data_IF_862773910453
#
_entry.id   IF_862773910453
#
_cell.length_a   1.000
_cell.length_b   1.000
_cell.length_c   1.000
_cell.angle_alpha   90.00
_cell.angle_beta   90.00
_cell.angle_gamma   90.00
#
_symmetry.space_group_name_H-M   'P 1'
#
loop_
_entity.id
_entity.type
_entity.pdbx_description
1 polymer ?
#
# COMPACT_ATOMS: atom_id res chain seq x y z
N UNK A 1 -68.61 48.78 -43.25
CA UNK A 1 -67.14 48.29 -43.98
C UNK A 1 -66.60 47.59 -42.45
N UNK A 2 -66.75 46.50 -42.08
CA UNK A 2 -66.03 46.24 -41.04
C UNK A 2 -64.35 46.17 -41.03
N UNK A 3 -64.09 47.09 -39.67
CA UNK A 3 -63.12 46.67 -38.51
C UNK A 3 -62.79 48.05 -38.01
N UNK A 4 -62.54 47.52 -36.42
CA UNK A 4 -61.77 46.31 -35.45
C UNK A 4 -62.06 47.27 -33.94
N UNK A 5 -62.20 46.70 -32.94
CA UNK A 5 -60.79 46.17 -32.16
C UNK A 5 -61.85 45.85 -30.65
N UNK A 6 -60.65 45.14 -30.24
CA UNK A 6 -60.68 44.09 -28.93
C UNK A 6 -59.86 44.75 -27.71
N UNK A 7 -60.95 44.94 -26.71
CA UNK A 7 -61.46 45.01 -25.44
C UNK A 7 -60.16 43.64 -24.82
N UNK A 8 -59.59 43.48 -23.49
CA UNK A 8 -59.77 44.11 -22.44
C UNK A 8 -58.49 43.84 -21.27
N UNK A 9 -58.27 45.02 -20.65
CA UNK A 9 -57.88 44.53 -18.88
C UNK A 9 -56.60 43.73 -18.66
N UNK A 10 -55.56 45.17 -18.06
CA UNK A 10 -54.85 44.56 -17.17
C UNK A 10 -55.13 44.81 -15.79
N UNK A 11 -54.44 43.90 -15.14
CA UNK A 11 -53.93 44.51 -13.80
C UNK A 11 -53.38 43.35 -12.98
N UNK A 12 -52.38 43.11 -11.51
CA UNK A 12 -50.69 43.40 -12.21
C UNK A 12 -49.96 41.96 -11.49
N UNK A 13 -48.77 42.52 -11.36
CA UNK A 13 -47.78 41.51 -11.24
C UNK A 13 -47.15 41.15 -9.66
N UNK A 14 -46.99 40.29 -9.37
CA UNK A 14 -46.48 39.42 -8.05
C UNK A 14 -45.37 38.88 -8.56
N UNK A 15 -43.71 39.25 -8.41
CA UNK A 15 -42.53 38.56 -8.56
C UNK A 15 -42.76 37.96 -7.40
N UNK A 16 -42.57 36.49 -7.20
CA UNK A 16 -41.62 35.88 -6.60
C UNK A 16 -41.18 34.59 -6.66
N UNK A 17 -39.87 34.73 -6.67
CA UNK A 17 -38.87 33.69 -7.14
C UNK A 17 -39.18 32.61 -7.43
N UNK A 18 -39.61 31.44 -8.58
CA UNK A 18 -39.38 30.31 -8.81
C UNK A 18 -37.54 29.74 -7.88
N UNK A 19 -37.66 28.82 -6.61
CA UNK A 19 -36.56 28.23 -6.51
C UNK A 19 -36.84 27.26 -7.29
N UNK A 20 -36.10 27.46 -8.56
CA UNK A 20 -35.41 26.45 -9.29
C UNK A 20 -34.63 25.19 -8.56
N UNK A 21 -35.49 24.40 -8.15
CA UNK A 21 -34.65 23.41 -7.32
C UNK A 21 -34.13 22.90 -8.49
N UNK A 22 -32.72 22.90 -8.81
CA UNK A 22 -31.29 22.32 -9.92
C UNK A 22 -31.87 21.00 -9.51
N UNK A 23 -32.21 19.86 -10.25
CA UNK A 23 -31.72 18.80 -10.26
C UNK A 23 -30.51 18.53 -10.64
N UNK A 24 -30.15 18.15 -9.32
CA UNK A 24 -28.47 18.12 -9.77
C UNK A 24 -28.53 16.67 -10.67
N UNK A 25 -27.84 17.12 -11.48
CA UNK A 25 -27.61 16.56 -12.82
C UNK A 25 -26.89 14.81 -12.05
N UNK A 26 -27.84 14.07 -11.78
CA UNK A 26 -26.92 12.83 -11.39
C UNK A 26 -26.16 12.19 -12.28
N UNK A 27 -24.89 12.40 -11.90
CA UNK A 27 -23.78 11.87 -12.93
C UNK A 27 -24.17 10.70 -13.04
N UNK A 28 -24.84 9.87 -14.25
CA UNK A 28 -25.38 9.09 -14.92
C UNK A 28 -24.46 7.61 -13.85
N UNK A 29 -24.46 6.85 -13.31
CA UNK A 29 -23.21 6.23 -12.51
C UNK A 29 -23.68 4.63 -13.62
N UNK A 30 -21.90 4.84 -14.22
CA UNK A 30 -22.15 3.40 -15.08
C UNK A 30 -22.75 2.22 -13.95
N UNK A 31 -23.61 1.48 -14.83
CA UNK A 31 -23.75 0.30 -14.07
C UNK A 31 -23.19 -1.22 -15.09
N UNK A 32 -22.79 -2.19 -13.93
CA UNK A 32 -22.47 -3.29 -14.33
C UNK A 32 -23.52 -4.49 -14.50
N UNK A 33 -23.36 -5.59 -15.00
CA UNK A 33 -24.40 -6.50 -14.96
C UNK A 33 -23.40 -7.84 -14.90
N UNK A 34 -23.16 -8.28 -14.03
CA UNK A 34 -22.67 -9.67 -13.41
C UNK A 34 -23.06 -10.50 -14.66
N UNK A 35 -22.03 -11.33 -15.39
CA UNK A 35 -22.25 -12.07 -16.28
C UNK A 35 -21.94 -13.82 -15.74
N UNK A 36 -21.34 -13.84 -14.91
CA UNK A 36 -20.68 -14.91 -13.94
C UNK A 36 -20.29 -14.90 -12.60
N UNK A 37 -20.75 -15.66 -12.19
CA UNK A 37 -20.17 -15.85 -10.42
C UNK A 37 -19.12 -15.12 -10.18
N UNK A 38 -19.07 -13.75 -9.57
CA UNK A 38 -17.82 -13.28 -9.27
C UNK A 38 -17.92 -12.96 -7.61
N UNK A 39 -16.14 -13.14 -7.25
CA UNK A 39 -16.30 -12.93 -5.49
C UNK A 39 -16.26 -11.02 -5.50
N UNK A 40 -17.22 -10.42 -4.51
CA UNK A 40 -17.22 -9.98 -4.26
C UNK A 40 -16.38 -9.42 -2.55
N UNK A 41 -15.42 -8.39 -2.63
CA UNK A 41 -14.44 -8.34 -1.88
C UNK A 41 -14.28 -7.05 -1.27
N UNK A 42 -13.46 -7.38 0.12
CA UNK A 42 -13.34 -6.15 0.95
C UNK A 42 -12.50 -5.38 0.39
N UNK A 43 -11.16 -6.06 -0.51
CA UNK A 43 -10.37 -5.18 -1.30
C UNK A 43 -9.98 -4.98 -2.83
N UNK A 44 -9.59 -4.79 -3.45
CA UNK A 44 -9.05 -5.07 -4.77
C UNK A 44 -8.29 -5.74 -5.34
N UNK A 45 -7.98 -7.16 -4.46
CA UNK A 45 -7.10 -8.35 -4.43
C UNK A 45 -7.91 -9.36 -4.74
N UNK A 46 -7.34 -10.30 -5.04
CA UNK A 46 -7.46 -11.75 -5.07
C UNK A 46 -7.75 -12.49 -3.71
N UNK A 47 -6.81 -12.14 -2.25
CA UNK A 47 -6.15 -12.64 -1.73
C UNK A 47 -6.66 -11.34 -0.08
N UNK A 48 -7.72 -10.96 -0.38
CA UNK A 48 -8.73 -9.73 0.38
C UNK A 48 -10.30 -11.03 0.21
N UNK A 49 -10.66 -11.08 2.01
CA UNK A 49 -11.57 -11.21 1.98
C UNK A 49 -13.29 -11.17 1.41
N UNK A 50 -13.50 -12.19 0.79
CA UNK A 50 -14.72 -12.44 -0.06
C UNK A 50 -15.96 -12.20 1.01
N UNK A 51 -16.49 -11.22 0.60
CA UNK A 51 -17.66 -10.55 1.57
C UNK A 51 -19.15 -11.52 1.49
N UNK A 52 -19.21 -12.15 0.19
CA UNK A 52 -20.27 -12.90 -0.77
C UNK A 52 -19.54 -12.94 -2.04
N UNK A 53 -20.69 -13.75 -3.08
CA UNK A 53 -20.40 -14.31 -4.09
C UNK A 53 -21.53 -12.82 -5.13
N UNK A 54 -21.44 -12.53 -6.25
CA UNK A 54 -22.55 -12.14 -7.08
C UNK A 54 -22.94 -12.89 -7.72
N UNK A 55 -23.78 -13.15 -8.18
CA UNK A 55 -24.88 -13.77 -9.13
C UNK A 55 -24.88 -13.88 -10.36
N UNK A 56 -24.84 -14.95 -11.14
CA UNK A 56 -24.99 -14.18 -13.00
C UNK A 56 -26.14 -13.31 -12.80
N UNK A 57 -26.43 -11.97 -13.78
CA UNK A 57 -27.59 -11.51 -13.82
C UNK A 57 -27.82 -10.67 -12.23
N UNK A 58 -27.30 -10.40 -11.62
CA UNK A 58 -26.80 -9.46 -10.81
C UNK A 58 -26.23 -8.37 -11.23
N UNK A 59 -26.77 -6.87 -10.79
CA UNK A 59 -26.81 -5.69 -11.11
C UNK A 59 -26.09 -5.19 -10.02
N UNK A 60 -25.02 -4.12 -10.86
CA UNK A 60 -24.03 -3.14 -9.52
C UNK A 60 -23.89 -1.72 -10.20
N UNK A 61 -23.90 -0.83 -9.16
CA UNK A 61 -23.28 0.59 -9.64
C UNK A 61 -22.22 1.06 -9.20
N UNK A 62 -21.13 0.90 -10.78
CA UNK A 62 -19.83 1.20 -10.65
C UNK A 62 -19.84 2.14 -10.12
N UNK A 63 -18.41 2.14 -9.15
CA UNK A 63 -18.64 3.73 -8.40
C UNK A 63 -16.76 4.00 -8.83
N UNK A 64 -16.38 3.07 -9.62
CA UNK A 64 -14.66 3.47 -9.80
C UNK A 64 -14.25 2.49 -10.63
N UNK A 65 -12.99 2.46 -11.12
CA UNK A 65 -12.34 1.68 -11.62
C UNK A 65 -10.97 2.01 -11.34
N UNK A 66 -10.44 0.79 -10.71
CA UNK A 66 -9.62 1.11 -9.40
C UNK A 66 -8.56 0.78 -10.27
N UNK A 67 -8.31 -0.54 -11.47
CA UNK A 67 -7.14 -0.45 -11.95
C UNK A 67 -8.22 -1.48 -12.88
N UNK A 68 -7.14 -1.72 -14.03
CA UNK A 68 -7.50 -2.79 -15.26
C UNK A 68 -8.03 -4.14 -14.60
N UNK A 69 -8.31 -4.33 -13.80
CA UNK A 69 -8.49 -6.03 -13.05
C UNK A 69 -10.03 -5.90 -11.97
N UNK A 70 -9.86 -4.38 -11.46
CA UNK A 70 -11.01 -4.21 -10.12
C UNK A 70 -11.77 -3.14 -10.85
N UNK A 71 -13.30 -3.44 -10.23
CA UNK A 71 -14.07 -1.88 -10.06
C UNK A 71 -14.59 -2.41 -8.96
N UNK A 72 -14.56 -0.73 -8.11
CA UNK A 72 -15.10 -0.32 -6.99
C UNK A 72 -16.94 -0.54 -7.52
N UNK A 73 -17.75 -1.04 -6.74
CA UNK A 73 -19.02 -1.78 -6.99
C UNK A 73 -19.58 -1.32 -5.67
N UNK A 74 -21.27 -1.03 -5.93
CA UNK A 74 -22.42 -0.76 -4.83
C UNK A 74 -23.45 -2.03 -5.68
N UNK A 75 -23.37 -3.06 -4.54
CA UNK A 75 -24.55 -3.89 -4.72
C UNK A 75 -26.11 -3.55 -4.64
N UNK A 76 -26.69 -4.39 -4.78
CA UNK A 76 -28.21 -4.05 -4.27
C UNK A 76 -28.63 -3.74 -3.03
N UNK A 77 -28.17 -4.58 -2.28
CA UNK A 77 -28.12 -4.81 -1.06
C UNK A 77 -27.76 -3.38 -0.14
N UNK A 78 -27.04 -2.73 -0.66
CA UNK A 78 -26.48 -1.04 -0.88
C UNK A 78 -25.11 -1.42 -0.62
N UNK A 79 -24.84 -2.47 -0.19
CA UNK A 79 -22.59 -2.81 0.27
C UNK A 79 -21.65 -2.48 -1.04
N UNK A 80 -20.98 -1.83 -0.35
CA UNK A 80 -19.85 -1.41 -1.37
C UNK A 80 -18.68 -2.31 -1.03
N UNK A 81 -17.75 -2.71 -2.31
CA UNK A 81 -16.72 -3.05 -2.54
C UNK A 81 -16.47 -3.47 -3.66
N UNK A 82 -15.49 -4.70 -4.04
CA UNK A 82 -14.66 -4.75 -4.99
C UNK A 82 -15.13 -6.16 -6.05
N UNK A 83 -15.15 -5.85 -6.97
CA UNK A 83 -14.81 -7.10 -7.93
C UNK A 83 -14.42 -7.11 -9.15
N UNK A 84 -13.62 -8.06 -9.81
CA UNK A 84 -13.15 -8.28 -10.88
C UNK A 84 -13.70 -7.69 -11.97
N UNK A 85 -12.71 -6.74 -13.08
CA UNK A 85 -13.09 -6.23 -13.83
C UNK A 85 -13.17 -6.76 -15.26
N UNK A 86 -12.63 -8.22 -15.61
CA UNK A 86 -12.80 -8.64 -16.48
C UNK A 86 -14.13 -9.15 -17.48
N UNK A 87 -14.51 -9.18 -18.30
CA UNK A 87 -15.33 -8.98 -19.43
C UNK A 87 -16.23 -10.51 -18.99
N UNK A 88 -15.69 -11.55 -18.31
CA UNK A 88 -16.43 -13.08 -18.62
C UNK A 88 -17.09 -12.56 -16.86
N UNK A 89 -16.83 -11.79 -16.41
CA UNK A 89 -17.11 -11.41 -14.49
C UNK A 89 -18.39 -10.29 -14.61
N UNK A 90 -18.23 -9.55 -15.48
CA UNK A 90 -18.79 -8.29 -14.95
C UNK A 90 -19.09 -7.49 -16.75
N UNK A 91 -20.13 -7.22 -17.39
CA UNK A 91 -20.59 -6.33 -18.40
C UNK A 91 -20.75 -4.97 -17.94
N UNK A 92 -19.98 -3.63 -18.50
CA UNK A 92 -20.27 -2.36 -18.37
C UNK A 92 -21.22 -2.18 -19.46
N UNK A 93 -22.30 -1.08 -19.03
CA UNK A 93 -23.49 -0.59 -20.10
C UNK A 93 -24.04 1.16 -19.29
N UNK A 94 -22.95 1.83 -20.08
CA UNK A 94 -22.70 3.25 -19.89
C UNK A 94 -21.37 3.61 -19.96
N UNK A 95 -21.29 3.78 -21.19
CA UNK A 95 -19.56 4.45 -21.93
C UNK A 95 -19.83 6.15 -21.72
N UNK A 96 -19.64 7.19 -20.56
CA UNK A 96 -18.83 8.13 -21.23
C UNK A 96 -17.45 8.26 -20.71
N UNK A 97 -16.43 7.77 -21.48
CA UNK A 97 -15.18 7.64 -21.57
C UNK A 97 -14.73 9.38 -22.23
N UNK A 98 -14.13 10.04 -20.67
CA UNK A 98 -13.59 10.60 -21.05
C UNK A 98 -12.20 10.22 -20.87
N UNK A 99 -12.12 9.73 -21.64
CA UNK A 99 -10.32 9.83 -22.27
C UNK A 99 -10.02 11.07 -22.81
N UNK A 100 -9.21 11.76 -21.60
CA UNK A 100 -8.98 13.53 -21.38
C UNK A 100 -7.45 13.36 -22.01
N UNK A 101 -7.26 13.23 -23.31
CA UNK A 101 -5.40 13.11 -23.53
C UNK A 101 -4.73 14.19 -22.38
N UNK A 102 -4.11 14.30 -21.70
CA UNK A 102 -3.25 15.29 -21.38
C UNK A 102 -1.74 14.32 -22.14
N UNK A 103 -1.04 15.18 -22.57
CA UNK A 103 -0.31 15.01 -23.40
C UNK A 103 0.42 15.71 -22.51
N UNK A 104 1.08 14.75 -21.87
CA UNK A 104 2.20 15.56 -20.21
C UNK A 104 3.59 14.85 -20.47
N UNK A 105 4.31 15.49 -21.03
CA UNK A 105 5.75 15.65 -21.66
C UNK A 105 6.31 14.75 -20.92
N UNK A 106 6.77 13.07 -21.13
CA UNK A 106 6.58 12.35 -20.29
C UNK A 106 7.43 12.29 -19.10
N UNK A 107 7.53 12.36 -17.66
CA UNK A 107 8.01 12.36 -16.78
C UNK A 107 9.28 11.13 -17.25
N UNK A 108 10.46 11.62 -17.18
CA UNK A 108 11.79 10.50 -17.38
C UNK A 108 12.03 9.88 -16.06
N UNK A 109 12.24 8.68 -15.72
CA UNK A 109 12.24 7.78 -14.80
C UNK A 109 14.44 7.58 -15.33
N UNK A 110 14.82 7.70 -13.52
CA UNK A 110 16.23 6.89 -13.95
C UNK A 110 16.29 5.31 -12.76
N UNK A 111 16.33 4.69 -13.28
CA UNK A 111 16.57 3.64 -12.59
C UNK A 111 17.68 3.47 -11.93
N UNK A 112 17.54 3.81 -10.15
CA UNK A 112 18.35 3.82 -9.37
C UNK A 112 19.26 2.36 -8.98
N UNK A 113 18.56 1.13 -8.31
CA UNK A 113 19.10 -0.04 -8.52
C UNK A 113 18.52 -0.97 -9.15
N UNK A 114 18.79 -2.39 -9.50
CA UNK A 114 18.48 -3.69 -10.45
C UNK A 114 17.20 -3.82 -9.86
N UNK A 115 16.17 -3.45 -10.88
CA UNK A 115 14.77 -4.00 -10.34
C UNK A 115 14.23 -4.69 -11.37
N UNK A 116 12.90 -5.53 -11.27
CA UNK A 116 12.27 -6.63 -12.00
C UNK A 116 11.71 -5.58 -12.76
N UNK A 117 11.56 -5.89 -14.36
CA UNK A 117 10.48 -5.21 -14.94
C UNK A 117 9.57 -6.19 -15.30
N UNK A 118 8.29 -6.48 -14.87
CA UNK A 118 7.43 -6.87 -14.82
C UNK A 118 6.44 -6.38 -16.31
N UNK A 119 5.81 -7.91 -16.83
CA UNK A 119 4.48 -8.05 -17.19
C UNK A 119 3.27 -7.36 -16.49
N UNK A 120 2.99 -7.62 -15.28
CA UNK A 120 2.02 -7.16 -14.59
C UNK A 120 2.13 -6.38 -13.18
N UNK A 121 1.92 -5.18 -12.43
CA UNK A 121 2.20 -4.33 -11.09
C UNK A 121 1.63 -5.34 -10.10
N UNK A 122 2.61 -6.37 -9.99
CA UNK A 122 3.08 -7.25 -8.86
C UNK A 122 4.12 -7.87 -8.75
N UNK A 123 3.99 -8.37 -7.91
CA UNK A 123 5.66 -9.27 -7.19
C UNK A 123 5.80 -10.40 -7.84
N UNK A 124 4.57 -10.98 -7.92
CA UNK A 124 5.05 -12.63 -8.56
C UNK A 124 4.56 -12.92 -10.08
N UNK A 125 3.89 -11.54 -10.28
CA UNK A 125 4.09 -12.18 -12.03
C UNK A 125 5.74 -12.01 -13.05
N UNK A 126 5.18 -12.24 -14.02
CA UNK A 126 6.66 -12.60 -15.00
C UNK A 126 7.52 -11.84 -15.13
N UNK A 127 8.67 -12.07 -14.72
CA UNK A 127 10.06 -10.60 -15.10
C UNK A 127 9.83 -10.73 -16.26
N UNK A 128 10.14 -9.46 -17.16
CA UNK A 128 10.56 -9.43 -18.84
C UNK A 128 11.53 -9.96 -18.80
N UNK A 129 12.65 -8.91 -17.95
CA UNK A 129 14.05 -8.71 -17.53
C UNK A 129 13.81 -7.77 -16.20
N UNK A 130 15.54 -7.29 -16.25
CA UNK A 130 15.88 -6.40 -14.64
C UNK A 130 16.29 -5.72 -15.93
N UNK A 131 15.76 -4.06 -15.28
CA UNK A 131 16.54 -2.74 -15.61
C UNK A 131 17.62 -2.45 -15.04
N UNK A 132 18.50 -1.95 -15.02
CA UNK A 132 19.87 -1.78 -14.35
C UNK A 132 20.13 -0.64 -13.87
N UNK A 133 20.39 -0.06 -13.24
CA UNK A 133 20.73 1.16 -12.20
C UNK A 133 21.39 2.03 -13.30
N UNK A 134 21.14 3.51 -13.24
CA UNK A 134 21.50 4.70 -14.89
C UNK A 134 20.40 3.77 -15.58
N UNK A 135 20.00 2.99 -16.16
CA UNK A 135 18.94 3.29 -17.22
C UNK A 135 17.90 4.02 -16.98
N UNK A 136 17.63 4.72 -18.35
CA UNK A 136 16.47 5.82 -18.65
C UNK A 136 15.03 5.44 -18.83
N UNK A 137 14.23 5.25 -18.28
CA UNK A 137 13.12 5.20 -18.70
C UNK A 137 11.95 6.10 -18.78
N UNK A 138 10.46 6.14 -19.52
CA UNK A 138 9.73 6.80 -19.69
C UNK A 138 8.72 6.40 -18.80
N UNK A 139 8.37 7.39 -18.21
CA UNK A 139 7.20 7.18 -16.24
C UNK A 139 5.86 7.27 -17.86
N UNK A 140 4.96 5.77 -18.17
CA UNK A 140 3.55 6.53 -18.64
C UNK A 140 2.74 6.38 -17.83
N UNK A 141 2.85 5.98 -16.69
CA UNK A 141 1.47 5.62 -15.72
C UNK A 141 1.94 5.31 -14.12
N UNK A 142 1.21 6.74 -12.94
CA UNK A 142 1.44 5.66 -11.92
C UNK A 142 0.34 4.71 -11.29
N UNK A 143 0.40 3.37 -11.55
CA UNK A 143 -0.57 2.91 -11.32
C UNK A 143 -1.30 3.02 -9.70
N UNK A 144 -0.03 2.54 -8.84
CA UNK A 144 -0.64 2.99 -7.31
C UNK A 144 0.90 3.15 -6.98
N UNK A 145 0.39 3.67 -5.21
CA UNK A 145 1.82 3.89 -4.73
C UNK A 145 2.98 3.08 -4.62
N UNK A 146 2.60 2.07 -5.42
CA UNK A 146 3.84 0.72 -5.50
C UNK A 146 4.36 0.62 -7.04
N UNK A 147 3.90 0.67 -8.21
CA UNK A 147 4.00 0.43 -9.57
C UNK A 147 3.91 1.71 -10.48
N UNK A 148 5.18 1.76 -11.16
CA UNK A 148 5.03 2.88 -12.35
C UNK A 148 4.86 1.69 -13.27
N UNK A 149 4.50 2.34 -14.44
CA UNK A 149 4.12 1.69 -15.59
C UNK A 149 4.90 2.59 -16.76
N UNK A 150 5.73 1.50 -17.14
CA UNK A 150 7.41 2.65 -17.90
C UNK A 150 7.44 1.88 -19.48
N UNK A 151 8.05 2.94 -20.46
CA UNK A 151 8.81 2.45 -21.08
C UNK A 151 10.32 2.39 -21.40
N UNK A 152 10.75 1.06 -21.64
CA UNK A 152 12.25 1.16 -21.75
C UNK A 152 12.82 1.67 -22.68
N UNK A 153 14.04 1.92 -22.70
CA UNK A 153 14.58 2.29 -24.14
C UNK A 153 14.45 1.57 -25.52
N UNK A 154 14.51 -0.36 -25.38
CA UNK A 154 14.35 -0.82 -26.21
C UNK A 154 12.97 -0.96 -26.99
N UNK A 155 12.34 0.13 -26.23
CA UNK A 155 10.66 0.35 -26.79
C UNK A 155 9.26 -0.48 -25.71
N UNK A 156 10.31 -1.46 -25.09
CA UNK A 156 9.01 -2.43 -24.32
C UNK A 156 8.52 -1.85 -22.87
N UNK A 157 7.11 -2.28 -23.23
CA UNK A 157 5.85 -1.59 -21.86
C UNK A 157 6.16 -2.34 -20.44
N UNK A 158 6.04 -1.94 -19.67
CA UNK A 158 5.98 -3.02 -18.63
C UNK A 158 5.67 -2.38 -16.75
N UNK A 159 6.08 -3.05 -16.04
CA UNK A 159 5.99 -2.32 -14.85
C UNK A 159 7.01 -2.96 -13.77
N UNK A 160 7.33 -1.41 -13.28
CA UNK A 160 8.13 -1.42 -11.88
C UNK A 160 8.12 -0.71 -10.82
N UNK A 161 8.71 -1.20 -9.71
CA UNK A 161 8.41 -0.84 -8.53
C UNK A 161 8.44 0.63 -8.54
N UNK A 162 7.68 1.49 -7.94
CA UNK A 162 7.86 2.87 -7.76
C UNK A 162 8.38 3.49 -6.63
N UNK A 163 9.01 2.86 -5.79
CA UNK A 163 9.91 2.98 -4.68
C UNK A 163 11.56 3.58 -5.03
N UNK A 164 11.45 4.61 -4.95
CA UNK A 164 12.85 5.56 -4.70
C UNK A 164 14.07 4.43 -5.23
N UNK A 165 13.97 3.89 -4.17
CA UNK A 165 15.30 2.63 -4.03
C UNK A 165 15.64 1.92 -6.01
N UNK A 166 14.47 1.85 -6.92
CA UNK A 166 14.30 1.52 -7.65
C UNK A 166 14.26 2.51 -8.77
N UNK A 167 13.92 3.55 -8.80
CA UNK A 167 13.21 4.32 -9.83
C UNK A 167 13.48 6.12 -8.98
N UNK A 168 13.59 7.11 -10.01
CA UNK A 168 13.97 7.86 -9.70
C UNK A 168 13.16 9.01 -10.61
N UNK A 169 12.25 9.94 -10.04
CA UNK A 169 11.28 10.60 -11.54
C UNK A 169 12.13 12.38 -11.47
N UNK A 170 12.47 12.24 -12.79
CA UNK A 170 13.65 13.18 -13.45
C UNK A 170 12.31 14.40 -13.51
N UNK A 171 12.25 15.44 -13.25
CA UNK A 171 11.05 16.18 -12.65
C UNK A 171 10.83 17.37 -11.76
N UNK A 172 11.58 17.76 -11.48
CA UNK A 172 12.01 18.79 -10.33
C UNK A 172 13.21 19.08 -9.65
N UNK A 173 14.60 19.79 -10.73
CA UNK A 173 15.54 20.67 -10.35
C UNK A 173 15.25 21.93 -9.29
N UNK A 174 15.24 21.66 -8.37
CA UNK A 174 15.95 23.26 -7.55
C UNK A 174 16.52 22.53 -6.65
N UNK A 175 17.97 22.86 -6.78
CA UNK A 175 18.75 23.46 -5.60
C UNK A 175 18.47 24.66 -5.05
N UNK A 176 19.41 24.28 -3.46
CA UNK A 176 19.59 25.63 -2.02
C UNK A 176 18.40 25.46 -1.44
N UNK A 177 19.34 25.06 -0.16
CA UNK A 177 19.20 25.79 1.31
C UNK A 177 18.18 26.88 1.72
N UNK A 178 17.20 26.24 2.73
CA UNK A 178 16.99 27.21 3.69
C UNK A 178 15.26 26.92 3.69
N UNK A 179 14.63 26.89 5.17
CA UNK A 179 13.75 26.49 5.71
C UNK A 179 12.37 26.34 5.98
N UNK A 180 11.50 25.48 6.54
CA UNK A 180 10.67 25.38 7.06
C UNK A 180 9.54 25.57 6.47
N UNK A 181 8.21 24.31 6.26
CA UNK A 181 6.90 24.48 5.99
C UNK A 181 6.48 23.14 6.04
N UNK A 182 5.87 22.76 7.52
CA UNK A 182 5.33 21.75 8.15
C UNK A 182 4.08 21.91 6.88
N UNK A 183 3.30 20.53 6.54
CA UNK A 183 1.99 20.05 6.82
C UNK A 183 2.04 18.98 5.87
N UNK A 184 1.02 17.49 7.34
CA UNK A 184 1.19 16.39 7.24
C UNK A 184 0.62 16.01 6.12
N UNK A 185 0.72 14.96 5.61
CA UNK A 185 0.32 13.30 5.63
C UNK A 185 1.59 12.25 5.85
N UNK A 186 1.75 10.93 6.72
CA UNK A 186 2.46 10.94 7.56
C UNK A 186 4.18 10.22 7.30
N UNK A 187 4.62 11.19 7.97
CA UNK A 187 5.91 11.81 8.43
C UNK A 187 6.72 10.76 8.90
N UNK A 188 7.11 9.49 8.78
CA UNK A 188 8.04 8.53 8.98
C UNK A 188 8.91 9.58 9.48
N UNK A 189 9.51 9.53 10.58
CA UNK A 189 10.55 10.43 11.12
C UNK A 189 11.88 10.13 10.18
N UNK A 190 12.56 11.32 9.53
CA UNK A 190 13.92 10.97 8.87
C UNK A 190 14.72 10.21 9.85
N UNK A 191 14.66 10.02 11.00
CA UNK A 191 15.06 8.62 11.48
C UNK A 191 15.08 7.16 11.51
N UNK A 192 13.55 6.88 11.43
CA UNK A 192 13.36 5.67 10.83
C UNK A 192 12.97 5.45 9.48
N UNK A 193 12.76 6.35 8.80
CA UNK A 193 13.48 5.71 7.11
C UNK A 193 14.43 5.78 7.36
N UNK A 194 15.45 6.08 7.72
CA UNK A 194 17.29 6.10 7.64
C UNK A 194 17.27 4.15 8.03
N UNK A 195 17.23 3.80 9.72
CA UNK A 195 16.74 2.71 10.06
C UNK A 195 16.10 1.35 8.90
N UNK A 196 15.05 1.75 8.31
CA UNK A 196 14.39 0.51 7.25
C UNK A 196 15.25 0.55 6.11
N UNK A 197 16.39 2.09 5.99
CA UNK A 197 17.00 1.99 4.81
C UNK A 197 18.46 1.11 4.74
N UNK A 198 18.86 1.47 5.90
CA UNK A 198 19.83 0.53 6.47
C UNK A 198 19.89 -0.84 6.80
N UNK A 199 18.72 -1.23 7.40
CA UNK A 199 17.60 -2.36 7.06
C UNK A 199 18.09 -3.38 5.93
N UNK A 200 17.41 -2.36 4.81
CA UNK A 200 16.81 -3.19 3.55
C UNK A 200 18.51 -3.64 3.12
N UNK A 201 19.73 -3.06 3.10
CA UNK A 201 21.12 -3.25 3.02
C UNK A 201 21.00 -4.98 3.06
N UNK A 202 20.36 -5.61 3.86
CA UNK A 202 21.21 -6.92 4.56
C UNK A 202 19.80 -7.79 4.26
N UNK A 203 19.16 -7.33 3.09
CA UNK A 203 18.07 -8.17 2.63
C UNK A 203 18.90 -9.70 1.58
N UNK A 204 18.79 -10.77 2.26
CA UNK A 204 19.41 -11.97 2.27
C UNK A 204 20.67 -12.36 2.48
N UNK A 205 20.90 -11.57 3.65
CA UNK A 205 22.14 -12.05 4.32
C UNK A 205 22.14 -13.26 5.44
N UNK A 206 22.85 -14.17 5.33
CA UNK A 206 22.29 -15.21 5.91
C UNK A 206 21.79 -15.58 7.62
N UNK A 207 20.88 -16.07 7.99
CA UNK A 207 20.56 -16.10 9.55
C UNK A 207 21.54 -16.98 10.17
N UNK A 208 22.32 -16.69 11.39
CA UNK A 208 22.91 -17.50 12.10
C UNK A 208 22.29 -17.48 13.93
N UNK A 209 22.09 -17.97 14.53
CA UNK A 209 21.66 -17.97 15.88
C UNK A 209 22.79 -17.84 16.62
N UNK A 210 23.09 -16.71 17.02
CA UNK A 210 23.46 -16.01 17.96
C UNK A 210 25.22 -15.26 17.11
N UNK A 211 25.01 -14.58 15.79
CA UNK A 211 25.93 -14.32 15.49
C UNK A 211 26.75 -13.56 15.97
N UNK A 212 28.31 -13.10 15.43
CA UNK A 212 29.07 -12.41 15.67
C UNK A 212 28.87 -10.45 15.38
N UNK A 213 28.37 -10.22 16.18
CA UNK A 213 27.92 -8.25 16.17
C UNK A 213 28.66 -7.46 15.51
N UNK A 214 30.36 -8.14 15.47
CA UNK A 214 31.33 -7.19 15.31
C UNK A 214 31.76 -7.57 13.35
N UNK A 215 30.27 -8.13 13.00
CA UNK A 215 31.03 -8.41 11.29
C UNK A 215 29.06 -8.37 11.12
N UNK A 216 29.06 -8.27 9.55
CA UNK A 216 27.78 -8.71 9.02
C UNK A 216 27.40 -9.44 7.87
N UNK A 217 28.51 -10.81 8.15
CA UNK A 217 28.44 -11.89 7.25
C UNK A 217 26.79 -12.57 7.53
N UNK A 218 26.36 -12.84 8.46
CA UNK A 218 25.53 -13.42 9.08
C UNK A 218 24.84 -12.60 10.18
N UNK A 219 23.33 -13.35 10.84
CA UNK A 219 22.13 -12.30 11.56
C UNK A 219 21.59 -13.13 12.40
N UNK A 220 21.22 -12.94 13.56
CA UNK A 220 20.18 -13.92 14.38
C UNK A 220 19.56 -11.67 14.04
N UNK A 221 18.31 -12.34 14.73
CA UNK A 221 17.10 -11.28 14.73
C UNK A 221 17.57 -10.06 15.39
N UNK A 222 18.30 -10.33 16.62
CA UNK A 222 18.52 -8.55 17.26
C UNK A 222 19.76 -7.86 17.01
N UNK A 223 20.62 -9.31 16.55
CA UNK A 223 22.06 -8.61 16.13
C UNK A 223 21.91 -7.81 14.52
N UNK A 224 20.74 -8.43 13.91
CA UNK A 224 19.78 -7.64 12.26
C UNK A 224 19.34 -6.10 12.90
N UNK A 225 18.39 -6.29 13.89
CA UNK A 225 17.72 -4.79 14.31
C UNK A 225 18.89 -3.87 14.83
N UNK A 226 19.88 -4.25 15.57
CA UNK A 226 21.01 -3.71 16.26
C UNK A 226 21.97 -3.19 15.01
N UNK A 227 22.16 -3.81 14.16
CA UNK A 227 23.03 -3.25 13.14
C UNK A 227 22.29 -1.90 12.40
N UNK A 228 21.01 -2.26 11.91
CA UNK A 228 20.04 -1.44 11.36
C UNK A 228 20.05 -0.22 12.13
N UNK A 229 20.55 -0.18 13.04
CA UNK A 229 20.01 1.14 14.16
C UNK A 229 21.56 1.69 13.70
N UNK A 230 22.18 0.99 14.56
CA UNK A 230 23.85 1.40 14.21
C UNK A 230 24.14 2.20 13.25
N UNK A 231 23.82 1.13 12.11
CA UNK A 231 24.57 1.72 10.60
C UNK A 231 23.51 2.92 10.48
N UNK A 232 22.16 3.23 10.32
CA UNK A 232 21.27 4.67 10.09
C UNK A 232 21.79 5.51 11.21
N UNK A 233 22.01 5.39 11.95
CA UNK A 233 22.34 6.82 13.31
C UNK A 233 23.12 6.92 14.12
N UNK A 234 24.01 5.92 14.11
CA UNK A 234 24.95 5.23 15.21
C UNK A 234 24.17 5.11 16.64
N UNK A 235 23.40 4.21 17.07
CA UNK A 235 22.46 3.89 17.64
C UNK A 235 22.50 2.68 18.50
N UNK A 236 23.66 2.29 19.31
CA UNK A 236 23.53 0.88 19.88
C UNK A 236 22.99 0.13 20.61
N UNK A 237 21.40 -0.35 20.10
CA UNK A 237 20.77 -1.36 20.47
C UNK A 237 21.76 -2.23 21.49
N UNK A 238 20.86 -2.84 22.73
CA UNK A 238 21.41 -3.79 23.26
C UNK A 238 21.50 -5.31 22.69
N UNK A 239 22.31 -6.19 22.98
CA UNK A 239 22.75 -7.16 22.55
C UNK A 239 21.52 -8.20 21.70
N UNK A 240 20.58 -8.93 22.95
CA UNK A 240 19.42 -9.27 22.32
C UNK A 240 18.01 -9.15 22.70
N UNK A 241 17.49 -10.02 21.73
CA UNK A 241 15.47 -9.37 21.71
C UNK A 241 15.04 -9.02 22.78
N UNK A 242 15.07 -9.57 23.97
CA UNK A 242 14.55 -9.47 25.44
C UNK A 242 15.21 -7.89 25.54
N UNK A 243 16.62 -7.82 25.79
CA UNK A 243 17.13 -6.64 26.45
C UNK A 243 16.79 -5.09 25.12
N UNK A 244 16.84 -5.79 24.42
CA UNK A 244 16.02 -4.56 22.87
C UNK A 244 14.87 -4.52 23.59
N UNK A 245 13.71 -5.14 24.03
CA UNK A 245 12.40 -5.03 24.46
C UNK A 245 12.07 -4.22 25.42
N UNK A 246 13.06 -4.22 26.48
CA UNK A 246 13.15 -3.53 27.97
C UNK A 246 13.70 -2.10 27.25
N UNK A 247 14.83 -2.08 26.61
CA UNK A 247 14.92 -1.03 26.11
C UNK A 247 13.61 0.40 25.45
N UNK A 248 13.32 -0.89 24.77
CA UNK A 248 11.80 -0.06 23.75
C UNK A 248 10.63 0.24 24.83
N UNK A 249 10.74 -0.30 26.17
CA UNK A 249 9.73 -0.36 26.87
C UNK A 249 10.17 1.02 27.87
N UNK A 250 11.39 1.24 28.52
CA UNK A 250 11.92 2.10 29.10
C UNK A 250 11.94 2.96 28.06
N UNK A 251 11.96 3.15 27.12
CA UNK A 251 11.40 4.63 26.20
C UNK A 251 9.92 5.14 26.10
N UNK A 252 9.15 4.15 26.22
CA UNK A 252 7.91 4.23 26.72
C UNK A 252 6.59 4.32 25.19
N UNK A 253 5.74 4.82 24.83
CA UNK A 253 4.62 4.62 23.99
C UNK A 253 4.51 3.15 23.20
N UNK A 254 4.75 1.78 23.93
CA UNK A 254 4.53 0.71 23.36
C UNK A 254 3.05 0.71 23.07
N UNK A 255 2.73 -0.29 21.94
CA UNK A 255 1.56 -1.08 22.11
C UNK A 255 1.29 -2.26 21.56
N UNK A 256 0.51 -3.02 21.79
CA UNK A 256 -0.19 -4.48 22.29
C UNK A 256 -0.74 -4.73 20.97
N UNK A 257 -1.83 -3.54 19.87
CA UNK A 257 -1.77 -3.90 18.74
C UNK A 257 -1.54 -3.04 17.73
N UNK A 258 -0.20 -4.11 16.60
CA UNK A 258 0.33 -3.86 15.93
C UNK A 258 -0.12 -3.17 15.17
N UNK A 259 -1.27 -2.73 14.53
CA UNK A 259 -2.01 -1.23 13.45
C UNK A 259 -1.68 -0.38 13.79
N UNK A 260 -1.02 -0.08 15.50
CA UNK A 260 -0.87 1.40 15.48
C UNK A 260 0.63 1.50 15.94
N UNK A 261 1.17 0.45 15.15
CA UNK A 261 3.01 1.01 14.97
C UNK A 261 3.07 1.97 14.01
N UNK A 262 4.37 2.40 13.94
CA UNK A 262 4.81 3.32 13.44
C UNK A 262 6.20 2.54 12.49
N UNK A 263 6.35 2.70 10.75
CA UNK A 263 7.10 2.65 10.31
C UNK A 263 8.37 2.90 10.86
N UNK A 264 9.31 2.10 11.31
CA UNK A 264 10.74 2.14 12.33
C UNK A 264 10.67 1.67 13.83
N UNK A 265 9.52 0.97 14.22
CA UNK A 265 8.90 0.60 15.47
C UNK A 265 9.85 -1.18 15.21
N UNK A 266 9.95 -1.32 16.47
CA UNK A 266 10.56 -2.58 17.23
C UNK A 266 9.27 -3.60 17.37
N UNK A 267 9.18 -4.39 16.64
CA UNK A 267 8.17 -5.44 16.57
C UNK A 267 8.59 -6.71 17.78
N UNK A 268 8.28 -7.17 19.03
CA UNK A 268 8.62 -7.99 19.47
C UNK A 268 7.70 -9.35 19.66
N UNK A 269 8.31 -10.74 19.47
CA UNK A 269 7.43 -11.57 19.24
C UNK A 269 7.75 -12.55 20.46
N UNK A 270 6.87 -13.60 20.65
CA UNK A 270 6.50 -14.92 21.84
C UNK A 270 7.22 -16.05 20.77
N UNK A 271 7.19 -16.67 21.46
CA UNK A 271 7.97 -18.34 20.52
C UNK A 271 6.62 -19.08 19.73
N UNK A 272 7.31 -19.24 18.82
CA UNK A 272 6.32 -20.42 17.64
C UNK A 272 5.70 -21.40 18.22
N UNK A 273 4.00 -21.18 18.09
CA UNK A 273 3.37 -22.59 19.23
C UNK A 273 2.48 -23.45 17.96
N UNK A 274 2.55 -23.26 16.59
CA UNK A 274 2.50 -23.63 15.46
C UNK A 274 1.57 -22.14 13.85
N UNK A 275 1.03 -22.31 13.50
CA UNK A 275 0.78 -21.63 12.25
C UNK A 275 -0.62 -20.86 11.99
N UNK A 276 -1.58 -21.44 13.05
CA UNK A 276 -2.79 -21.26 12.97
C UNK A 276 -2.99 -20.27 14.53
N UNK A 277 -4.31 -19.20 14.51
CA UNK A 277 -4.64 -18.53 15.43
C UNK A 277 -5.22 -19.33 16.47
N UNK A 278 -5.56 -20.36 16.41
CA UNK A 278 -6.01 -21.27 17.38
C UNK A 278 -4.80 -21.64 18.28
N UNK A 279 -3.73 -22.05 17.76
CA UNK A 279 -2.71 -22.58 19.07
C UNK A 279 -1.82 -21.26 20.28
N UNK A 280 -2.63 -20.23 19.83
CA UNK A 280 -2.34 -19.09 20.46
C UNK A 280 -3.66 -18.51 21.66
N UNK A 281 -4.96 -19.09 21.74
CA UNK A 281 -5.94 -18.93 22.28
C UNK A 281 -5.60 -18.99 23.41
N UNK A 282 -6.32 -18.01 24.76
CA UNK A 282 -5.83 -18.56 25.68
C UNK A 282 -4.56 -18.05 26.32
N UNK A 283 -3.67 -17.41 25.62
CA UNK A 283 -2.40 -17.31 26.01
C UNK A 283 -2.03 -15.66 26.50
N UNK A 284 -1.82 -15.58 27.48
CA UNK A 284 -1.36 -14.04 28.44
C UNK A 284 0.38 -13.72 27.80
N UNK A 285 -0.31 -12.92 26.03
CA UNK A 285 0.99 -12.55 25.50
C UNK A 285 1.83 -11.89 26.56
N UNK A 286 1.54 -10.73 27.45
CA UNK A 286 2.08 -10.08 28.54
C UNK A 286 3.47 -10.96 29.11
N UNK A 287 3.13 -11.97 30.17
CA UNK A 287 3.61 -13.07 30.73
C UNK A 287 4.45 -13.72 29.52
N UNK A 288 4.26 -14.03 28.51
CA UNK A 288 5.60 -14.67 27.78
C UNK A 288 6.60 -14.07 27.18
N UNK A 289 8.20 -14.98 27.17
CA UNK A 289 9.08 -14.59 27.11
C UNK A 289 9.20 -14.25 25.87
N UNK A 290 10.09 -12.77 25.21
CA UNK A 290 10.25 -12.17 23.90
C UNK A 290 11.47 -13.81 23.48
N UNK A 291 11.35 -13.70 21.96
CA UNK A 291 12.05 -14.81 21.63
C UNK A 291 12.67 -14.26 20.06
N UNK A 292 12.05 -13.27 19.55
CA UNK A 292 12.33 -12.79 18.16
C UNK A 292 11.96 -11.35 18.01
N UNK A 293 12.15 -10.84 17.32
CA UNK A 293 12.42 -8.99 17.32
C UNK A 293 12.32 -8.47 15.55
N UNK A 294 11.89 -7.70 14.85
CA UNK A 294 12.09 -7.40 13.47
C UNK A 294 11.32 -5.64 13.49
N UNK A 295 12.08 -5.11 12.57
CA UNK A 295 11.50 -3.62 12.19
C UNK A 295 10.33 -3.36 11.38
N UNK A 296 9.37 -2.61 11.92
CA UNK A 296 7.79 -2.52 10.81
C UNK A 296 8.09 -1.50 10.12
N UNK A 297 7.57 -2.04 8.98
CA UNK A 297 7.64 -1.47 7.89
C UNK A 297 6.56 -0.73 7.57
N UNK A 298 5.43 -0.97 8.49
CA UNK A 298 3.64 -0.70 8.22
C UNK A 298 2.88 -1.30 7.02
N UNK A 299 2.10 -1.23 7.30
CA UNK A 299 0.99 -1.96 6.38
C UNK A 299 1.27 -3.45 6.77
N UNK A 300 1.53 -4.02 7.59
CA UNK A 300 1.38 -5.34 8.48
C UNK A 300 2.65 -6.23 7.64
N UNK A 301 3.63 -5.06 7.33
CA UNK A 301 5.29 -5.62 7.09
C UNK A 301 5.96 -6.05 7.87
N UNK A 302 6.95 -6.53 8.22
CA UNK A 302 8.31 -6.70 8.70
C UNK A 302 9.61 -6.69 7.90
N UNK A 303 10.43 -6.08 8.12
CA UNK A 303 11.86 -6.44 8.51
C UNK A 303 12.40 -7.17 9.09
N UNK A 304 12.99 -8.56 8.99
CA UNK A 304 13.88 -9.36 9.93
C UNK A 304 14.53 -10.77 9.58
N UNK A 305 15.18 -11.58 10.44
CA UNK A 305 16.00 -12.87 9.89
C UNK A 305 15.13 -13.43 11.10
N UNK A 306 15.29 -15.06 10.67
CA UNK A 306 14.64 -15.59 11.85
C UNK A 306 14.68 -17.18 11.93
N UNK A 307 15.50 -17.94 10.83
CA UNK A 307 15.89 -19.01 11.03
C UNK A 307 16.39 -19.46 9.30
N UNK A 308 17.47 -20.05 9.27
CA UNK A 308 17.98 -20.74 8.45
C UNK A 308 17.34 -20.77 7.26
N UNK A 309 16.62 -21.53 7.04
CA UNK A 309 15.05 -21.98 6.36
C UNK A 309 14.40 -21.02 5.62
N UNK A 310 14.33 -19.92 6.22
CA UNK A 310 13.51 -18.46 6.12
C UNK A 310 14.60 -17.94 4.93
N UNK A 311 15.68 -18.07 4.81
CA UNK A 311 16.54 -17.32 3.18
C UNK A 311 17.38 -15.96 3.98
N UNK A 312 17.72 -16.19 5.24
CA UNK A 312 18.24 -14.72 5.72
C UNK A 312 17.48 -13.57 5.96
N UNK A 313 17.91 -12.17 5.53
CA UNK A 313 17.03 -11.33 6.39
C UNK A 313 16.09 -11.16 4.94
N UNK A 314 14.66 -10.54 5.22
CA UNK A 314 13.43 -10.84 4.45
C UNK A 314 12.39 -9.53 4.82
N UNK A 315 11.67 -9.48 4.22
CA UNK A 315 10.78 -8.75 4.48
C UNK A 315 9.05 -10.11 4.23
N UNK A 316 8.26 -9.85 5.33
CA UNK A 316 7.61 -10.94 5.70
C UNK A 316 6.01 -10.12 6.03
N UNK A 317 5.03 -10.08 5.13
CA UNK A 317 3.45 -9.68 5.92
C UNK A 317 3.18 -10.47 6.81
N UNK A 318 2.74 -10.10 7.67
CA UNK A 318 2.39 -10.18 9.48
C UNK A 318 0.30 -10.72 9.52
N UNK A 319 -0.17 -10.18 8.82
CA UNK A 319 -1.95 -10.30 9.29
C UNK A 319 -2.07 -11.58 8.39
N UNK A 320 -2.69 -12.18 9.71
CA UNK A 320 -3.26 -13.68 9.04
C UNK A 320 -2.23 -14.42 9.45
N UNK A 321 -1.37 -14.16 9.48
CA UNK A 321 -0.29 -15.59 9.85
C UNK A 321 0.13 -15.41 11.18
N UNK A 322 1.21 -16.29 11.03
CA UNK A 322 1.49 -16.47 13.14
C UNK A 322 2.49 -15.31 13.40
N UNK A 323 3.14 -14.81 12.53
CA UNK A 323 3.28 -13.62 12.93
C UNK A 323 2.51 -12.48 13.43
N UNK A 324 1.35 -12.34 13.07
CA UNK A 324 0.35 -11.55 13.98
C UNK A 324 0.02 -12.44 15.11
N UNK A 325 -0.26 -13.65 15.15
CA UNK A 325 -0.40 -14.64 16.15
C UNK A 325 0.42 -14.38 17.66
N UNK A 326 1.52 -14.31 17.20
CA UNK A 326 2.91 -14.04 18.12
C UNK A 326 3.67 -12.98 18.67
N UNK A 327 2.82 -11.81 17.90
CA UNK A 327 3.16 -10.25 18.18
C UNK A 327 2.68 -10.27 19.90
N UNK A 328 3.82 -9.97 20.35
CA UNK A 328 3.40 -9.67 21.45
C UNK A 328 3.25 -7.99 21.91
N UNK A 329 4.11 -7.26 21.36
CA UNK A 329 4.45 -5.90 21.62
C UNK A 329 4.94 -5.22 20.66
N UNK A 330 5.10 -3.87 20.27
CA UNK A 330 5.83 -3.34 19.87
C UNK A 330 6.26 -1.68 19.86
N UNK A 331 6.80 -1.29 19.85
CA UNK A 331 7.28 0.64 19.90
C UNK A 331 8.53 1.36 19.53
N UNK A 332 8.84 2.64 19.79
CA UNK A 332 9.97 3.59 18.96
C UNK A 332 11.11 3.08 20.12
N UNK A 333 12.38 2.70 19.49
CA UNK A 333 13.64 2.94 19.90
C UNK A 333 14.58 4.00 20.09
N UNK A 334 13.69 5.31 19.28
CA UNK A 334 14.11 7.10 18.97
C UNK A 334 13.72 7.36 19.62
#
# INVERSE_FOLDING_TARGET
MNKKWTAMLLLPALAFGILQGGAQTANAASTGKIVSSVSFRTQPNTGSSVMRYLKAGETVQILEQVNSYWYKVKASDGASGYVSSQAQYISVSGSSSSGGSSSSSGSTGTIVNSVSFRTQPDTGSSVIRYLKGGEKVQILEKVNNYWYKVKASDGTVGYVSSQSQYITVGGSSSGGSGSSGNSGSGTTSSAAAKVIAAGKKYLGTPYEYGSDRSNTKTFDCSDFVRQAFKDALGITLPSSSRTQADYVKGKGNTTTNWRDLKPGDIMFFMDYKGTAASNYTGINKSKQTISHCGIYLGNGQILHTYSKESGGVKIDSIAGKHWEYRFVFGGSAL
#
